data_IF_835693303216
#
_entry.id   IF_835693303216
#
_cell.length_a   1.000
_cell.length_b   1.000
_cell.length_c   1.000
_cell.angle_alpha   90.00
_cell.angle_beta   90.00
_cell.angle_gamma   90.00
#
_symmetry.space_group_name_H-M   'P 1'
#
loop_
_entity.id
_entity.type
_entity.pdbx_description
1 polymer ?
#
# COMPACT_ATOMS: atom_id res chain seq x y z
N UNK A 1 -1.72 -7.08 -20.73
CA UNK A 1 -2.00 -7.15 -19.78
C UNK A 1 -2.44 -6.07 -19.14
N UNK A 2 -3.94 -6.09 -18.43
CA UNK A 2 -4.40 -5.18 -17.82
C UNK A 2 -3.91 -5.78 -16.32
N UNK A 3 -3.91 -3.98 -15.47
CA UNK A 3 -3.58 -3.97 -13.81
C UNK A 3 -4.59 -3.13 -13.69
N UNK A 4 -5.39 -3.59 -12.67
CA UNK A 4 -6.31 -2.49 -11.93
C UNK A 4 -5.82 -2.99 -10.08
N UNK A 5 -5.14 -1.55 -9.89
CA UNK A 5 -4.85 -1.64 -8.49
C UNK A 5 -5.92 -1.22 -7.37
N UNK A 6 -6.51 -1.50 -6.18
CA UNK A 6 -6.78 -1.04 -5.03
C UNK A 6 -8.38 -1.24 -5.73
N UNK A 7 -9.12 -2.59 -6.24
CA UNK A 7 -10.33 -2.87 -7.01
C UNK A 7 -11.51 -2.61 -6.37
N UNK A 8 -11.01 -2.93 -4.78
CA UNK A 8 -12.15 -3.12 -3.38
C UNK A 8 -12.36 -1.62 -3.32
N UNK A 9 -11.48 -0.29 -3.27
CA UNK A 9 -11.86 0.88 -3.41
C UNK A 9 -12.67 1.49 -4.63
N UNK A 10 -12.51 1.06 -5.81
CA UNK A 10 -13.38 1.01 -6.75
C UNK A 10 -14.85 0.94 -6.60
N UNK A 11 -15.08 -0.34 -6.00
CA UNK A 11 -16.29 -0.48 -5.57
C UNK A 11 -16.86 -0.45 -4.59
N UNK A 12 -16.26 0.19 -3.68
CA UNK A 12 -16.74 0.79 -2.18
C UNK A 12 -17.91 1.40 -2.16
N UNK A 13 -18.15 2.91 -2.95
CA UNK A 13 -18.82 3.77 -3.13
C UNK A 13 -20.04 3.57 -3.97
N UNK A 14 -20.71 2.36 -4.33
CA UNK A 14 -21.31 1.92 -5.36
C UNK A 14 -22.11 2.87 -6.56
N UNK A 15 -21.04 3.74 -6.64
CA UNK A 15 -21.53 4.72 -7.65
C UNK A 15 -20.84 4.38 -9.04
N UNK A 16 -20.18 3.42 -9.02
CA UNK A 16 -19.72 3.21 -10.85
C UNK A 16 -20.17 1.85 -11.05
N UNK A 17 -21.48 1.99 -11.23
CA UNK A 17 -22.29 0.79 -11.84
C UNK A 17 -21.93 0.58 -13.48
N UNK A 18 -21.78 1.60 -14.00
CA UNK A 18 -21.05 1.51 -15.74
C UNK A 18 -19.62 0.55 -15.69
N UNK A 19 -18.65 1.03 -14.69
CA UNK A 19 -17.14 0.51 -15.01
C UNK A 19 -17.44 -0.98 -14.24
N UNK A 20 -17.96 -1.26 -12.92
CA UNK A 20 -18.05 -2.62 -12.95
C UNK A 20 -18.86 -3.69 -13.95
N UNK A 21 -20.62 -2.98 -14.45
CA UNK A 21 -20.22 -4.31 -15.48
C UNK A 21 -19.85 -3.85 -16.69
N UNK A 22 -19.05 -2.68 -17.24
CA UNK A 22 -17.94 -2.95 -18.21
C UNK A 22 -16.72 -4.06 -18.14
N UNK A 23 -16.59 -4.37 -16.72
CA UNK A 23 -15.49 -4.96 -15.76
C UNK A 23 -15.99 -6.31 -16.31
N UNK A 24 -16.82 -7.06 -16.14
CA UNK A 24 -18.00 -8.19 -16.20
C UNK A 24 -17.81 -8.41 -16.91
N UNK A 25 -18.48 -7.81 -18.20
CA UNK A 25 -18.56 -7.90 -20.16
C UNK A 25 -17.28 -8.45 -20.36
N UNK A 26 -15.70 -7.32 -19.88
CA UNK A 26 -14.42 -7.83 -20.62
C UNK A 26 -14.29 -9.07 -19.91
N UNK A 27 -14.68 -9.63 -18.35
CA UNK A 27 -14.17 -10.62 -17.97
C UNK A 27 -14.69 -11.89 -19.08
N UNK A 28 -16.32 -12.34 -19.00
CA UNK A 28 -17.06 -12.93 -19.64
C UNK A 28 -16.61 -13.04 -21.28
N UNK A 29 -16.18 -11.68 -21.63
CA UNK A 29 -16.23 -11.68 -23.32
C UNK A 29 -14.41 -12.23 -23.70
N UNK A 30 -13.68 -12.43 -22.42
CA UNK A 30 -12.44 -13.09 -22.35
C UNK A 30 -12.36 -14.44 -22.61
N UNK A 31 -13.71 -15.30 -22.00
CA UNK A 31 -13.80 -16.72 -22.33
C UNK A 31 -14.19 -16.79 -23.92
N UNK A 32 -14.40 -16.05 -24.38
CA UNK A 32 -15.24 -16.13 -25.20
C UNK A 32 -14.21 -16.35 -26.82
N UNK A 33 -14.18 -17.30 -27.55
CA UNK A 33 -13.29 -18.20 -29.11
C UNK A 33 -11.93 -16.56 -29.43
N UNK A 34 -11.34 -17.17 -29.10
CA UNK A 34 -10.32 -16.69 -30.46
C UNK A 34 -9.94 -15.21 -30.54
N UNK A 35 -8.87 -15.08 -29.73
CA UNK A 35 -6.87 -14.49 -30.78
C UNK A 35 -6.37 -13.66 -29.42
N UNK A 36 -6.76 -13.37 -28.59
CA UNK A 36 -6.24 -12.24 -28.01
C UNK A 36 -6.34 -12.81 -26.20
N UNK A 37 -4.99 -13.46 -25.71
CA UNK A 37 -4.90 -13.62 -24.31
C UNK A 37 -4.57 -12.39 -23.69
N UNK A 38 -5.57 -12.04 -23.22
CA UNK A 38 -5.49 -10.86 -22.39
C UNK A 38 -5.24 -11.24 -20.62
N UNK A 39 -4.12 -11.12 -19.96
CA UNK A 39 -3.96 -11.15 -18.12
C UNK A 39 -4.37 -10.47 -18.03
N UNK A 40 -6.00 -10.47 -16.84
CA UNK A 40 -5.71 -9.40 -16.09
C UNK A 40 -5.48 -9.24 -14.77
N UNK A 41 -4.50 -8.43 -13.80
CA UNK A 41 -4.37 -8.69 -12.91
C UNK A 41 -5.38 -7.41 -11.54
N UNK A 42 -5.96 -7.95 -10.51
CA UNK A 42 -6.06 -6.98 -10.09
C UNK A 42 -5.88 -7.13 -8.49
N UNK A 43 -5.45 -6.08 -7.66
CA UNK A 43 -5.24 -6.26 -6.06
C UNK A 43 -6.31 -5.41 -5.38
N UNK A 44 -6.54 -6.35 -3.85
CA UNK A 44 -7.79 -5.38 -3.57
C UNK A 44 -6.98 -5.63 -1.99
N UNK A 45 -7.40 -4.87 -0.90
CA UNK A 45 -6.91 -5.03 0.61
C UNK A 45 -8.12 -5.63 1.24
N UNK A 46 -9.74 -5.30 0.90
CA UNK A 46 -10.83 -6.13 1.26
C UNK A 46 -11.12 -7.20 0.44
N UNK A 47 -11.44 -7.96 0.26
CA UNK A 47 -12.35 -9.07 -0.58
C UNK A 47 -13.88 -9.27 -0.43
N UNK A 48 -13.69 -8.75 1.09
CA UNK A 48 -15.77 -8.37 1.36
C UNK A 48 -16.64 -7.25 0.56
N UNK A 49 -15.31 -6.44 -0.25
CA UNK A 49 -16.04 -4.95 -0.92
C UNK A 49 -15.85 -5.44 -2.15
N UNK A 50 -15.16 -6.70 -2.66
CA UNK A 50 -15.53 -7.06 -4.04
C UNK A 50 -16.87 -7.41 -4.22
N UNK A 51 -17.52 -7.17 -5.13
CA UNK A 51 -18.81 -7.44 -5.83
C UNK A 51 -18.73 -9.07 -5.69
N UNK A 52 -19.88 -9.75 -5.39
CA UNK A 52 -19.62 -11.09 -5.37
C UNK A 52 -19.27 -11.72 -6.25
N UNK A 53 -20.04 -11.24 -7.64
CA UNK A 53 -19.63 -11.79 -9.28
C UNK A 53 -18.64 -11.41 -9.97
N UNK A 54 -17.68 -11.15 -9.15
CA UNK A 54 -16.04 -11.10 -9.63
C UNK A 54 -15.50 -12.22 -9.12
N UNK A 55 -15.48 -12.71 -7.59
CA UNK A 55 -15.18 -13.61 -6.93
C UNK A 55 -16.01 -14.79 -7.23
N UNK A 56 -17.12 -14.97 -8.17
CA UNK A 56 -17.59 -16.20 -8.72
C UNK A 56 -16.49 -16.99 -9.70
N UNK A 57 -16.58 -18.45 -9.52
CA UNK A 57 -15.82 -19.17 -9.72
C UNK A 57 -15.89 -18.78 -11.44
N UNK A 58 -14.79 -19.27 -12.41
CA UNK A 58 -14.59 -19.00 -14.06
C UNK A 58 -14.11 -17.14 -14.33
N UNK A 59 -14.10 -16.47 -13.10
CA UNK A 59 -13.93 -14.96 -13.53
C UNK A 59 -12.41 -14.75 -13.00
N UNK A 60 -12.03 -15.06 -11.63
CA UNK A 60 -10.77 -15.08 -11.19
C UNK A 60 -9.88 -16.36 -11.06
N UNK A 61 -9.22 -16.78 -11.73
CA UNK A 61 -8.55 -18.37 -11.81
C UNK A 61 -7.82 -18.53 -10.78
N UNK A 62 -6.74 -17.20 -10.04
CA UNK A 62 -5.93 -17.12 -9.43
C UNK A 62 -6.01 -16.41 -8.33
N UNK A 63 -6.11 -16.61 -7.09
CA UNK A 63 -5.44 -16.02 -5.74
C UNK A 63 -4.44 -15.97 -5.19
N UNK A 64 -4.05 -15.11 -4.71
CA UNK A 64 -2.60 -14.77 -4.06
C UNK A 64 -2.85 -13.66 -2.89
N UNK A 65 -2.67 -14.58 -1.72
CA UNK A 65 -2.64 -14.17 -0.45
C UNK A 65 -1.22 -13.23 -0.51
N UNK A 66 -1.06 -12.00 -0.18
CA UNK A 66 -0.01 -11.44 0.02
C UNK A 66 0.20 -11.07 1.59
N UNK A 67 0.98 -11.83 2.46
CA UNK A 67 1.62 -12.26 3.48
C UNK A 67 2.76 -11.25 4.16
N UNK A 68 2.60 -10.74 5.12
CA UNK A 68 4.24 -9.59 5.48
C UNK A 68 5.42 -10.86 5.44
N UNK A 69 6.49 -10.20 4.98
CA UNK A 69 7.71 -10.98 4.57
C UNK A 69 8.17 -11.50 6.07
N UNK A 70 8.05 -12.84 5.73
CA UNK A 70 9.56 -13.90 6.58
C UNK A 70 10.83 -13.20 6.80
N UNK A 71 11.54 -13.58 7.61
CA UNK A 71 13.26 -13.50 7.86
C UNK A 71 13.54 -13.70 6.67
N UNK A 72 13.78 -14.50 5.69
CA UNK A 72 14.30 -14.63 4.60
C UNK A 72 14.03 -14.08 3.52
N UNK A 73 12.45 -13.29 3.19
CA UNK A 73 11.67 -12.32 3.01
C UNK A 73 12.20 -10.91 2.56
N UNK A 74 12.46 -10.48 4.32
CA UNK A 74 13.32 -9.28 4.31
C UNK A 74 14.66 -9.63 4.58
N UNK A 75 15.23 -10.17 4.56
CA UNK A 75 16.58 -10.54 3.89
C UNK A 75 17.19 -10.30 2.54
N UNK A 76 16.24 -10.51 1.68
CA UNK A 76 15.97 -10.21 0.15
C UNK A 76 15.94 -8.97 -0.50
N UNK A 77 15.09 -8.55 0.46
CA UNK A 77 14.05 -7.30 0.00
C UNK A 77 14.93 -6.13 0.44
N UNK A 78 16.10 -6.22 1.72
CA UNK A 78 17.21 -5.11 2.06
C UNK A 78 18.50 -5.60 1.47
N UNK A 79 18.62 -6.57 0.72
CA UNK A 79 19.67 -6.70 0.39
C UNK A 79 19.66 -6.38 -1.24
N UNK A 80 18.38 -6.23 -2.16
CA UNK A 80 18.02 -5.78 -2.93
C UNK A 80 18.18 -4.09 -2.93
N UNK A 81 17.64 -2.96 -2.08
CA UNK A 81 17.83 -1.68 -1.72
C UNK A 81 18.87 -1.53 -1.00
N UNK A 82 20.08 -2.41 -0.91
CA UNK A 82 21.17 -2.55 -0.62
C UNK A 82 22.50 -1.74 -1.75
N UNK A 83 21.47 -2.59 -3.02
CA UNK A 83 22.72 -2.39 -4.13
C UNK A 83 22.79 -1.00 -4.29
N UNK A 84 24.10 -0.80 -4.63
CA UNK A 84 24.25 0.97 -4.64
C UNK A 84 24.76 1.87 -3.81
N UNK A 85 24.69 1.27 -2.81
CA UNK A 85 24.67 1.98 -1.06
C UNK A 85 25.81 2.29 -1.55
N UNK A 86 26.65 2.85 -0.87
CA UNK A 86 28.06 3.06 -0.22
C UNK A 86 28.41 1.81 0.55
N UNK A 87 29.95 1.77 0.41
CA UNK A 87 30.31 0.61 1.08
C UNK A 87 30.48 0.55 2.51
N UNK A 88 30.75 2.45 2.82
CA UNK A 88 30.50 2.22 4.50
C UNK A 88 28.99 1.86 5.23
N UNK A 89 27.95 2.42 4.32
CA UNK A 89 26.70 2.02 4.62
C UNK A 89 26.58 0.91 4.60
N UNK A 90 26.78 0.35 3.58
CA UNK A 90 26.35 -1.58 3.24
C UNK A 90 27.18 -2.72 4.04
N UNK A 91 27.95 -2.21 4.40
CA UNK A 91 28.57 -2.84 5.73
C UNK A 91 28.20 -2.97 7.41
N UNK A 92 26.55 -3.17 7.18
CA UNK A 92 26.13 -3.26 8.20
C UNK A 92 25.76 -4.81 8.37
N UNK A 93 25.45 -5.30 9.84
CA UNK A 93 24.91 -6.60 10.50
C UNK A 93 23.86 -6.76 9.74
N UNK A 94 23.57 -7.70 9.08
CA UNK A 94 22.58 -7.82 8.36
C UNK A 94 21.47 -8.48 9.25
N UNK A 95 21.97 -9.84 10.45
CA UNK A 95 21.16 -10.28 11.05
C UNK A 95 20.23 -9.25 11.95
N UNK A 96 21.08 -8.28 12.85
CA UNK A 96 20.80 -7.22 13.16
C UNK A 96 19.61 -6.91 12.96
N UNK A 97 19.95 -6.24 11.93
CA UNK A 97 18.87 -5.56 11.18
C UNK A 97 17.79 -6.11 10.69
N UNK A 98 17.52 -7.72 9.84
CA UNK A 98 16.41 -8.02 9.72
C UNK A 98 16.01 -8.32 11.25
N UNK A 99 16.72 -8.82 12.44
CA UNK A 99 15.75 -8.72 13.14
C UNK A 99 15.33 -7.29 14.00
N UNK A 100 15.66 -6.14 13.97
CA UNK A 100 15.05 -5.22 13.87
C UNK A 100 13.78 -4.73 13.29
N UNK A 101 14.05 -5.30 11.79
CA UNK A 101 12.46 -5.15 10.45
C UNK A 101 11.42 -6.20 10.80
N UNK A 102 11.44 -6.82 12.37
CA UNK A 102 10.30 -7.68 12.11
C UNK A 102 9.05 -7.32 12.07
N UNK A 103 8.03 -8.14 11.72
CA UNK A 103 6.90 -6.82 11.24
C UNK A 103 6.29 -6.31 10.15
N UNK A 104 7.13 -5.84 9.44
CA UNK A 104 7.85 -4.61 8.45
C UNK A 104 7.39 -5.27 7.28
N UNK A 105 6.62 -4.53 6.48
CA UNK A 105 5.96 -4.53 5.21
C UNK A 105 7.15 -4.25 4.33
N UNK A 106 7.16 -5.15 2.89
CA UNK A 106 8.17 -4.29 1.70
C UNK A 106 8.44 -2.76 1.46
N UNK A 107 7.65 -1.88 1.96
CA UNK A 107 7.33 -0.45 2.17
C UNK A 107 8.29 -0.26 3.04
N UNK A 108 8.00 -0.75 4.69
CA UNK A 108 8.87 -0.48 5.77
C UNK A 108 10.03 -0.72 5.72
N UNK A 109 10.80 -1.38 4.87
CA UNK A 109 11.98 -2.02 4.57
C UNK A 109 12.90 -0.98 3.93
N UNK A 110 12.14 -0.45 2.52
CA UNK A 110 12.50 0.44 1.72
C UNK A 110 12.69 1.84 2.82
N UNK A 111 11.51 2.06 3.58
CA UNK A 111 11.84 2.91 4.68
C UNK A 111 12.83 3.57 5.27
N UNK A 112 12.73 1.83 6.22
CA UNK A 112 14.02 1.82 6.93
C UNK A 112 15.53 2.30 6.16
N UNK A 113 15.77 1.80 4.85
CA UNK A 113 17.01 2.10 4.22
C UNK A 113 17.30 3.49 3.96
N UNK A 114 16.03 4.24 3.56
CA UNK A 114 15.89 5.33 2.54
C UNK A 114 16.45 6.15 4.12
N UNK A 115 15.78 6.00 5.15
CA UNK A 115 15.76 6.89 6.83
C UNK A 115 17.25 6.30 7.14
N UNK A 116 17.78 5.39 7.11
CA UNK A 116 19.16 4.92 7.41
C UNK A 116 20.23 5.50 6.43
N UNK A 117 20.18 6.13 4.98
CA UNK A 117 20.82 6.74 4.13
C UNK A 117 20.57 8.47 4.50
N UNK A 118 19.26 8.55 5.28
CA UNK A 118 19.31 10.05 5.66
C UNK A 118 20.04 10.59 6.25
N UNK A 119 20.44 9.61 7.68
CA UNK A 119 20.95 9.82 9.41
C UNK A 119 22.44 9.96 8.81
N UNK A 120 22.76 9.18 7.99
CA UNK A 120 24.47 8.90 7.58
C UNK A 120 25.10 10.09 7.18
N UNK A 121 23.93 10.43 6.13
CA UNK A 121 24.15 11.80 5.28
C UNK A 121 24.42 12.83 6.34
N UNK A 122 23.53 12.94 6.91
CA UNK A 122 23.83 13.92 7.96
C UNK A 122 24.55 14.30 8.64
N UNK A 123 24.73 12.74 9.35
CA UNK A 123 26.04 12.95 10.40
C UNK A 123 27.09 13.82 9.45
N UNK A 124 27.08 12.98 8.06
CA UNK A 124 28.84 13.27 7.18
C UNK A 124 28.88 15.26 7.06
N UNK A 125 27.46 15.30 6.62
CA UNK A 125 27.38 17.19 6.46
C UNK A 125 27.67 17.98 7.92
N UNK A 126 27.31 17.17 8.71
CA UNK A 126 27.73 17.96 10.31
C UNK A 126 28.82 18.09 10.81
N UNK A 127 29.54 16.62 10.56
CA UNK A 127 31.11 16.95 10.93
C UNK A 127 31.33 15.98 12.14
N UNK A 128 29.96 15.54 12.31
CA UNK A 128 29.86 14.12 13.56
C UNK A 128 30.91 12.93 13.09
N UNK A 129 31.22 12.39 14.06
CA UNK A 129 31.63 11.40 14.01
C UNK A 129 31.06 10.14 13.34
N UNK A 130 31.52 9.53 12.40
CA UNK A 130 30.65 8.87 11.21
C UNK A 130 30.55 7.20 12.10
N UNK A 131 29.16 6.96 12.96
CA UNK A 131 29.08 5.24 13.56
C UNK A 131 29.12 4.49 12.73
N UNK A 132 29.07 3.37 13.50
CA UNK A 132 29.08 1.36 12.81
C UNK A 132 27.50 1.76 12.02
N UNK A 133 27.95 1.44 11.02
CA UNK A 133 27.01 1.36 9.89
C UNK A 133 25.34 0.70 10.35
N UNK A 134 25.41 -0.37 11.08
CA UNK A 134 24.18 -1.01 11.84
C UNK A 134 23.70 0.01 13.30
N UNK A 135 24.14 1.21 13.26
CA UNK A 135 23.68 1.91 14.37
C UNK A 135 22.24 2.47 13.77
N UNK A 136 23.26 3.24 12.05
CA UNK A 136 22.14 4.13 11.36
C UNK A 136 21.02 3.60 10.70
N UNK A 137 20.79 1.91 10.85
CA UNK A 137 19.85 1.04 10.59
C UNK A 137 18.92 0.74 11.27
N UNK A 138 19.42 0.51 13.01
CA UNK A 138 18.82 0.56 13.93
C UNK A 138 17.81 1.48 14.55
N UNK A 139 18.86 2.29 14.16
CA UNK A 139 17.58 3.88 14.94
C UNK A 139 16.66 4.38 13.62
N UNK A 140 16.90 3.86 12.39
CA UNK A 140 16.07 4.14 11.22
C UNK A 140 14.42 2.91 11.15
N UNK A 141 15.12 2.02 12.21
CA UNK A 141 14.20 0.41 12.59
C UNK A 141 13.27 1.31 13.63
N UNK A 142 13.86 1.82 15.08
CA UNK A 142 13.09 2.29 15.23
C UNK A 142 12.03 3.35 15.09
N UNK A 143 12.70 4.65 14.38
CA UNK A 143 11.97 5.11 14.00
C UNK A 143 10.39 5.40 12.97
N UNK A 144 10.52 4.08 12.06
CA UNK A 144 9.97 3.68 11.38
C UNK A 144 8.72 2.56 12.21
N UNK A 145 8.93 1.93 13.14
CA UNK A 145 8.12 1.22 14.34
C UNK A 145 7.66 2.31 14.67
N UNK A 146 7.86 3.29 15.22
CA UNK A 146 7.41 4.41 16.29
C UNK A 146 6.24 4.91 15.08
N UNK A 147 6.81 5.12 13.80
CA UNK A 147 5.57 6.11 12.73
C UNK A 147 4.34 4.88 12.68
N UNK A 148 4.87 3.58 12.50
CA UNK A 148 3.95 2.65 12.32
C UNK A 148 2.53 2.46 13.81
N UNK A 149 3.05 2.37 14.95
CA UNK A 149 2.54 2.47 15.51
C UNK A 149 1.20 3.99 16.00
N UNK A 150 2.02 4.85 15.83
CA UNK A 150 1.06 6.44 15.29
C UNK A 150 0.11 6.31 14.34
N UNK A 151 0.71 5.63 13.24
CA UNK A 151 -0.42 5.86 12.19
C UNK A 151 -1.62 4.87 12.21
N UNK A 152 -1.32 3.41 13.13
CA UNK A 152 -2.66 2.33 13.98
C UNK A 152 -3.03 3.09 14.73
N UNK A 153 -2.52 3.80 15.90
CA UNK A 153 -3.43 4.21 17.00
C UNK A 153 -4.17 5.71 16.04
N UNK A 154 -3.82 6.25 14.72
CA UNK A 154 -4.60 7.11 14.24
C UNK A 154 -5.73 6.60 13.25
N UNK A 155 -5.37 5.81 13.27
CA UNK A 155 -6.96 5.27 12.16
C UNK A 155 -7.45 4.30 12.65
N UNK A 156 -7.48 3.86 13.82
CA UNK A 156 -8.11 3.66 15.28
C UNK A 156 -9.47 5.09 15.74
N UNK A 157 -8.31 5.65 16.17
CA UNK A 157 -9.19 6.77 16.46
C UNK A 157 -9.81 7.95 15.26
N UNK A 158 -9.73 7.51 14.11
CA UNK A 158 -10.57 7.73 12.79
C UNK A 158 -11.70 7.07 12.90
N UNK A 159 -11.79 5.37 12.84
CA UNK A 159 -12.42 4.61 12.58
C UNK A 159 -13.55 5.00 13.73
N UNK A 160 -13.46 5.39 14.97
CA UNK A 160 -14.38 5.28 16.46
C UNK A 160 -15.12 6.64 16.24
N UNK A 161 -14.83 7.66 15.32
CA UNK A 161 -15.64 8.94 15.27
C UNK A 161 -16.81 8.61 14.65
N UNK A 162 -17.94 8.99 14.89
CA UNK A 162 -19.09 8.49 14.46
C UNK A 162 -18.97 9.62 13.41
N UNK A 163 -19.29 8.91 11.86
CA UNK A 163 -19.58 9.54 10.42
C UNK A 163 -20.91 10.42 10.66
N UNK A 164 -20.37 11.66 11.51
CA UNK A 164 -21.26 13.08 11.14
C UNK A 164 -21.40 13.35 9.69
N UNK A 165 -23.18 13.10 9.48
CA UNK A 165 -23.87 12.75 7.99
C UNK A 165 -23.07 13.95 7.29
N UNK A 166 -22.74 13.72 6.16
CA UNK A 166 -22.96 14.90 5.40
C UNK A 166 -23.86 15.89 5.11
N UNK A 167 -24.20 16.93 5.75
CA UNK A 167 -25.21 17.81 5.64
C UNK A 167 -25.21 18.13 4.08
N UNK A 168 -26.58 17.08 3.21
CA UNK A 168 -26.04 17.61 1.84
C UNK A 168 -26.25 19.57 1.39
N UNK A 169 -25.57 19.65 0.66
CA UNK A 169 -25.55 21.77 0.87
C UNK A 169 -26.78 21.59 -0.17
N UNK A 170 -27.71 21.53 0.64
CA UNK A 170 -28.89 22.29 -0.12
C UNK A 170 -28.44 23.93 -0.96
N UNK A 171 -28.30 23.99 -2.28
CA UNK A 171 -27.69 25.06 -3.08
C UNK A 171 -29.83 25.49 -2.78
N UNK A 172 -29.99 26.79 -2.12
CA UNK A 172 -31.40 27.24 -2.54
C UNK A 172 -31.41 27.13 -3.67
N UNK A 173 -32.80 27.10 -4.89
CA UNK A 173 -33.19 28.05 -5.66
C UNK A 173 -33.91 28.87 -5.28
N UNK A 174 -33.81 30.08 -5.98
CA UNK A 174 -34.75 31.12 -5.66
C UNK A 174 -36.35 30.89 -6.23
N UNK A 175 -37.42 30.67 -5.47
CA UNK A 175 -38.55 30.16 -5.75
C UNK A 175 -39.17 31.83 -6.59
N UNK A 176 -39.76 31.38 -7.87
CA UNK A 176 -40.07 32.29 -8.51
C UNK A 176 -41.32 32.84 -8.03
N UNK A 177 -41.18 34.06 -8.00
CA UNK A 177 -41.94 34.99 -7.75
C UNK A 177 -43.32 35.10 -8.19
N UNK A 178 -44.14 34.50 -7.60
CA UNK A 178 -45.73 34.91 -8.27
C UNK A 178 -46.36 35.67 -7.96
N UNK A 179 -46.37 36.50 -9.21
CA UNK A 179 -46.88 38.33 -9.08
C UNK A 179 -47.78 37.98 -10.68
N UNK A 180 -48.63 38.00 -10.54
CA UNK A 180 -49.72 38.25 -11.60
C UNK A 180 -50.19 36.84 -12.59
#
# INVERSE_FOLDING_TARGET
MIFIDDADAIFEDGEERGLYRYLLTMLDGLESEGTARVCVMMTAMNLQHLPPALVRSGRVELWLEMKLPDAEARKRILENHLRGITAELSNCDLARVISASEGFTGADIKRLVEDAKGLYAFGRASGAEVRNATEYFLEAATGVRENKQRYAQAELAAQSRPRTGRTPYFYGMPQPDDDE
#
